data_IF_127926752376
#
_entry.id   IF_127926752376
#
_cell.length_a   1.000
_cell.length_b   1.000
_cell.length_c   1.000
_cell.angle_alpha   90.00
_cell.angle_beta   90.00
_cell.angle_gamma   90.00
#
_symmetry.space_group_name_H-M   'P 1'
#
loop_
_entity.id
_entity.type
_entity.pdbx_description
1 polymer ?
#
# COMPACT_ATOMS: atom_id res chain seq x y z
N UNK A 1 52.80 6.03 21.01
CA UNK A 1 51.51 6.36 20.92
C UNK A 1 51.78 7.62 21.09
N UNK A 2 51.37 8.60 19.73
CA UNK A 2 50.96 9.69 19.82
C UNK A 2 49.44 10.19 20.13
N UNK A 3 49.38 11.52 21.37
CA UNK A 3 48.23 11.68 21.31
C UNK A 3 48.02 12.77 20.57
N UNK A 4 46.60 12.62 20.10
CA UNK A 4 46.14 13.74 19.06
C UNK A 4 45.45 14.96 20.36
N UNK A 5 46.03 16.10 19.60
CA UNK A 5 44.81 17.24 20.49
C UNK A 5 43.63 17.41 20.06
N UNK A 6 42.73 18.39 21.37
CA UNK A 6 41.53 18.69 20.55
C UNK A 6 41.54 19.46 19.22
N UNK A 7 42.81 20.43 19.13
CA UNK A 7 42.78 21.57 17.95
C UNK A 7 42.99 20.39 16.72
N UNK A 8 43.71 19.96 17.00
CA UNK A 8 43.89 18.13 15.61
C UNK A 8 42.52 17.40 15.22
N UNK A 9 42.05 17.12 16.25
CA UNK A 9 40.63 16.74 15.86
C UNK A 9 39.83 17.73 15.44
N UNK A 10 39.53 18.77 16.00
CA UNK A 10 38.49 19.96 15.33
C UNK A 10 38.70 19.97 13.77
N UNK A 11 40.47 20.16 13.38
CA UNK A 11 41.06 20.20 11.77
C UNK A 11 40.27 19.23 11.20
N UNK A 12 40.42 18.13 11.50
CA UNK A 12 40.44 16.56 10.77
C UNK A 12 38.74 16.75 10.66
N UNK A 13 37.91 17.29 11.21
CA UNK A 13 36.77 17.53 11.35
C UNK A 13 35.87 18.01 10.69
N UNK A 14 36.81 19.25 10.38
CA UNK A 14 36.20 20.28 9.74
C UNK A 14 36.41 20.29 8.16
N UNK A 15 37.91 19.35 8.05
CA UNK A 15 38.12 18.98 6.61
C UNK A 15 37.42 18.13 6.14
N UNK A 16 36.87 16.98 6.46
CA UNK A 16 35.93 15.84 6.22
C UNK A 16 34.49 16.65 5.45
N UNK A 17 34.40 17.37 6.76
CA UNK A 17 32.90 18.30 6.03
C UNK A 17 33.06 19.11 5.13
N UNK A 18 34.50 19.52 5.18
CA UNK A 18 34.50 20.49 3.49
C UNK A 18 34.97 19.65 2.40
N UNK A 19 35.16 18.29 2.26
CA UNK A 19 35.18 17.70 1.26
C UNK A 19 34.17 17.15 0.66
N UNK A 20 32.57 17.45 1.60
CA UNK A 20 31.66 17.00 0.80
C UNK A 20 30.76 15.72 1.52
N UNK A 21 31.12 15.69 2.42
CA UNK A 21 30.66 13.97 3.81
C UNK A 21 29.76 14.89 4.53
N UNK A 22 28.32 14.68 4.05
CA UNK A 22 26.77 15.29 4.51
C UNK A 22 26.50 14.56 6.10
N UNK A 23 26.69 13.16 5.72
CA UNK A 23 26.34 12.23 7.44
C UNK A 23 27.06 12.02 8.29
N UNK A 24 26.87 12.88 8.96
CA UNK A 24 26.88 12.68 10.14
C UNK A 24 27.89 11.45 10.73
N UNK A 25 27.16 10.16 10.77
CA UNK A 25 27.10 9.03 11.13
C UNK A 25 29.05 8.49 10.48
N UNK A 26 28.75 9.10 9.15
CA UNK A 26 30.05 8.68 8.23
C UNK A 26 31.26 9.75 8.88
N UNK A 27 30.72 10.77 9.28
CA UNK A 27 31.73 11.79 9.65
C UNK A 27 32.54 11.45 10.91
N UNK A 28 31.60 10.73 11.91
CA UNK A 28 32.20 10.37 13.38
C UNK A 28 33.06 9.07 13.33
N UNK A 29 32.46 8.36 11.96
CA UNK A 29 33.63 7.04 12.06
C UNK A 29 34.46 7.05 11.25
N UNK A 30 34.63 7.90 10.31
CA UNK A 30 35.89 8.36 9.87
C UNK A 30 36.87 9.03 10.66
N UNK A 31 36.49 10.07 11.15
CA UNK A 31 37.24 10.92 12.30
C UNK A 31 38.07 9.44 13.15
N UNK A 32 37.36 9.06 14.38
CA UNK A 32 37.70 7.83 14.75
C UNK A 32 38.61 6.79 14.32
N UNK A 33 38.35 6.32 13.10
CA UNK A 33 39.51 5.36 12.43
C UNK A 33 40.86 6.37 12.12
N UNK A 34 40.36 7.67 11.16
CA UNK A 34 41.63 8.67 11.27
C UNK A 34 42.70 8.73 12.66
N UNK A 35 41.84 9.05 13.45
CA UNK A 35 42.57 9.57 14.89
C UNK A 35 43.25 8.15 15.39
N UNK A 36 42.77 6.93 14.96
CA UNK A 36 43.02 5.37 15.48
C UNK A 36 44.72 5.42 14.73
N UNK A 37 44.03 5.74 13.05
CA UNK A 37 46.00 5.48 12.35
C UNK A 37 46.69 6.52 13.01
N UNK A 38 46.30 7.67 13.03
CA UNK A 38 47.52 8.95 13.17
C UNK A 38 48.40 8.22 15.05
N UNK A 39 47.26 7.77 15.70
CA UNK A 39 47.54 7.51 17.53
C UNK A 39 48.58 6.23 17.33
N UNK A 40 48.67 5.60 16.35
CA UNK A 40 49.83 4.62 16.12
C UNK A 40 50.26 4.37 15.46
N UNK A 41 50.27 5.13 14.63
CA UNK A 41 51.78 5.01 13.52
C UNK A 41 52.64 6.60 13.27
N UNK A 42 51.98 7.83 13.91
CA UNK A 42 52.60 9.12 13.39
C UNK A 42 53.79 8.96 15.17
N UNK A 43 55.15 8.95 14.23
CA UNK A 43 56.09 9.10 15.69
C UNK A 43 55.90 10.76 15.77
N UNK A 44 56.58 10.88 17.06
CA UNK A 44 56.94 11.83 17.92
C UNK A 44 57.88 13.08 17.21
N UNK A 45 58.57 12.82 16.17
CA UNK A 45 58.89 13.79 15.59
C UNK A 45 58.70 13.96 13.81
N UNK A 46 57.35 13.48 13.35
CA UNK A 46 57.02 13.68 12.08
C UNK A 46 56.05 14.74 11.68
N UNK A 47 55.56 14.75 10.86
CA UNK A 47 55.03 15.77 10.57
C UNK A 47 53.39 15.84 10.47
N UNK A 48 52.52 16.30 11.66
CA UNK A 48 50.79 16.07 11.53
C UNK A 48 50.71 16.28 10.02
N UNK A 49 50.47 17.39 9.45
CA UNK A 49 49.62 17.44 8.44
C UNK A 49 50.34 16.87 7.05
N UNK A 50 51.12 16.37 6.94
CA UNK A 50 51.76 15.41 6.02
C UNK A 50 51.63 14.07 5.81
N UNK A 51 51.31 13.87 7.64
CA UNK A 51 51.10 12.49 7.38
C UNK A 51 49.41 12.28 7.29
N UNK A 52 48.39 13.43 8.36
CA UNK A 52 47.21 13.34 7.79
C UNK A 52 46.62 13.29 6.21
N UNK A 53 47.37 14.16 5.48
CA UNK A 53 47.24 14.12 3.95
C UNK A 53 47.56 12.75 3.60
N UNK A 54 48.54 12.31 3.84
CA UNK A 54 48.69 10.55 3.63
C UNK A 54 47.71 9.48 3.94
N UNK A 55 47.26 9.68 4.87
CA UNK A 55 46.44 8.76 5.62
C UNK A 55 45.28 9.34 4.99
N UNK A 56 44.34 10.16 4.91
CA UNK A 56 43.14 10.34 4.42
C UNK A 56 42.95 9.91 2.90
N UNK A 57 44.20 10.25 1.71
CA UNK A 57 44.44 9.46 0.64
C UNK A 57 44.09 7.89 0.59
N UNK A 58 44.01 7.36 1.50
CA UNK A 58 44.06 5.75 1.33
C UNK A 58 42.55 5.64 1.63
N UNK A 59 41.46 6.41 1.80
CA UNK A 59 39.95 6.03 2.13
C UNK A 59 39.22 6.22 1.07
N UNK A 60 39.96 7.34 0.22
CA UNK A 60 39.36 7.61 -1.59
C UNK A 60 40.03 7.47 -2.46
N UNK A 61 39.71 6.85 -3.50
CA UNK A 61 40.31 7.40 -5.05
C UNK A 61 40.03 8.53 -5.07
N UNK A 62 39.22 9.45 -5.90
CA UNK A 62 39.37 10.78 -6.28
C UNK A 62 38.92 11.75 -5.13
N UNK A 63 38.04 11.36 -4.76
CA UNK A 63 37.34 12.27 -3.83
C UNK A 63 36.24 11.74 -2.30
N UNK A 64 36.54 12.07 -1.18
CA UNK A 64 35.49 11.82 -0.49
C UNK A 64 34.62 11.54 -0.64
N UNK A 65 33.95 12.38 -0.97
CA UNK A 65 32.44 11.89 -1.48
C UNK A 65 31.92 11.03 -1.88
N UNK A 66 33.24 10.27 -2.48
CA UNK A 66 32.89 8.43 -3.23
C UNK A 66 32.35 7.83 -1.88
N UNK A 67 32.79 8.17 -0.74
CA UNK A 67 32.48 7.10 0.15
C UNK A 67 30.61 7.16 0.75
N UNK A 68 30.58 8.44 0.65
CA UNK A 68 29.27 8.57 1.02
C UNK A 68 28.33 8.33 0.01
N UNK A 69 28.19 8.55 -0.64
CA UNK A 69 27.73 8.37 -2.26
C UNK A 69 27.79 6.59 -3.02
N UNK A 70 28.35 5.50 -2.04
CA UNK A 70 28.40 4.78 -2.26
C UNK A 70 27.66 3.77 -0.87
N UNK A 71 27.69 4.47 0.18
CA UNK A 71 27.11 4.01 1.37
C UNK A 71 25.48 4.14 1.04
N UNK A 72 25.04 5.85 0.53
CA UNK A 72 23.64 5.96 0.22
C UNK A 72 22.99 5.24 -0.99
N UNK A 73 24.07 4.91 -1.64
CA UNK A 73 23.65 3.96 -2.79
C UNK A 73 23.40 2.08 -2.25
N UNK A 74 24.46 2.15 -1.38
CA UNK A 74 24.17 0.76 -0.95
C UNK A 74 23.11 0.78 0.77
N UNK A 75 22.81 1.90 1.10
CA UNK A 75 21.45 2.15 1.77
C UNK A 75 20.14 2.00 1.40
N UNK A 76 20.28 2.93 -0.02
CA UNK A 76 19.14 2.95 -0.68
C UNK A 76 18.47 1.84 -1.13
N UNK A 77 19.73 1.05 -2.11
CA UNK A 77 19.21 -0.38 -2.40
C UNK A 77 19.13 -1.71 -1.84
N UNK A 78 19.24 -1.38 -0.76
CA UNK A 78 19.22 -2.40 0.62
C UNK A 78 17.82 -2.06 1.07
N UNK A 79 17.51 -1.03 1.16
CA UNK A 79 16.03 -0.84 2.10
C UNK A 79 14.98 -0.74 0.82
N UNK A 80 14.99 -0.62 -0.79
CA UNK A 80 14.14 -0.83 -1.65
C UNK A 80 14.46 -2.31 -1.76
N UNK A 81 15.12 -3.05 -1.70
CA UNK A 81 15.55 -4.35 -1.68
C UNK A 81 13.97 -5.26 -0.33
N UNK A 82 15.01 -4.48 0.76
CA UNK A 82 13.83 -5.08 2.06
C UNK A 82 12.01 -4.92 1.52
N UNK A 83 12.05 -3.86 0.93
CA UNK A 83 10.37 -2.83 0.78
C UNK A 83 10.02 -3.65 -0.21
N UNK A 84 10.78 -3.85 -1.40
CA UNK A 84 10.05 -4.95 -2.35
C UNK A 84 9.68 -6.35 -1.83
N UNK A 85 10.64 -7.13 -0.91
CA UNK A 85 10.53 -8.22 -0.16
C UNK A 85 9.27 -8.54 0.84
N UNK A 86 8.95 -6.98 1.21
CA UNK A 86 7.68 -6.92 2.49
C UNK A 86 6.88 -6.50 1.34
N UNK A 87 6.59 -6.29 0.57
CA UNK A 87 5.86 -5.70 -0.38
C UNK A 87 4.81 -7.14 -1.03
N UNK A 88 5.76 -8.00 -1.24
CA UNK A 88 5.39 -9.87 -2.11
C UNK A 88 5.17 -10.34 -1.24
N UNK A 89 5.71 -10.46 0.38
CA UNK A 89 5.27 -10.96 1.54
C UNK A 89 4.21 -10.57 1.89
N UNK A 90 3.94 -9.68 2.29
CA UNK A 90 2.12 -8.87 2.64
C UNK A 90 1.46 -9.29 1.70
N UNK A 91 1.47 -8.84 0.26
CA UNK A 91 0.75 -9.39 -0.85
C UNK A 91 0.02 -11.02 -0.56
N UNK A 92 1.06 -11.87 -0.63
CA UNK A 92 0.86 -13.41 -0.38
C UNK A 92 0.25 -13.06 0.55
N UNK A 93 0.72 -12.86 2.00
CA UNK A 93 -0.52 -13.11 2.98
C UNK A 93 -1.57 -12.81 3.01
N UNK A 94 -1.87 -11.46 2.56
CA UNK A 94 -3.42 -11.12 2.11
C UNK A 94 -4.04 -11.81 1.15
N UNK A 95 -3.56 -12.27 0.12
CA UNK A 95 -4.44 -12.85 -0.69
C UNK A 95 -4.77 -14.73 0.09
N UNK A 96 -3.90 -15.21 0.42
CA UNK A 96 -3.57 -16.81 1.51
C UNK A 96 -5.10 -15.97 2.73
N UNK A 97 -4.97 -14.98 3.27
CA UNK A 97 -6.27 -14.76 4.27
C UNK A 97 -7.81 -14.74 3.51
N UNK A 98 -7.31 -14.18 1.97
CA UNK A 98 -8.57 -14.77 1.58
C UNK A 98 -9.13 -15.44 0.70
N UNK A 99 -7.92 -16.50 0.79
CA UNK A 99 -8.68 -18.07 0.26
C UNK A 99 -8.99 -18.50 1.38
N UNK A 100 -7.87 -18.28 2.11
CA UNK A 100 -8.33 -19.47 3.75
C UNK A 100 -9.84 -19.31 4.53
N UNK A 101 -9.92 -17.59 4.70
CA UNK A 101 -11.14 -16.87 4.87
C UNK A 101 -12.32 -17.04 4.35
N UNK A 102 -12.19 -17.38 3.50
CA UNK A 102 -13.54 -17.80 2.15
C UNK A 102 -13.88 -19.45 2.34
N UNK A 103 -12.24 -20.07 2.47
CA UNK A 103 -13.05 -21.61 2.75
C UNK A 103 -13.41 -22.18 3.97
N UNK A 104 -12.79 -21.04 5.15
CA UNK A 104 -13.69 -21.20 6.27
C UNK A 104 -14.84 -20.78 6.49
N UNK A 105 -15.31 -19.85 5.56
CA UNK A 105 -17.15 -19.66 5.55
C UNK A 105 -17.37 -20.55 5.10
N UNK A 106 -17.04 -21.56 4.02
CA UNK A 106 -17.70 -22.52 3.78
C UNK A 106 -17.80 -23.78 4.82
N UNK A 107 -17.17 -24.02 5.45
CA UNK A 107 -16.52 -25.29 6.42
C UNK A 107 -16.98 -24.64 7.94
N UNK A 108 -17.86 -23.44 8.01
CA UNK A 108 -18.92 -22.94 9.39
C UNK A 108 -17.95 -22.23 10.39
N UNK A 109 -16.49 -22.41 10.42
CA UNK A 109 -16.06 -22.21 11.62
C UNK A 109 -15.93 -20.60 12.02
N UNK A 110 -16.19 -20.56 13.67
CA UNK A 110 -15.94 -19.53 14.09
C UNK A 110 -14.64 -18.84 13.90
N UNK A 111 -14.92 -17.13 13.68
CA UNK A 111 -13.94 -16.23 13.40
C UNK A 111 -13.70 -16.10 12.02
N UNK A 112 -14.31 -16.41 11.31
CA UNK A 112 -13.88 -16.29 9.76
C UNK A 112 -13.71 -14.46 9.58
N UNK A 113 -14.54 -13.71 9.80
CA UNK A 113 -14.83 -12.30 10.03
C UNK A 113 -13.58 -11.86 10.30
N UNK A 114 -13.01 -12.25 11.22
CA UNK A 114 -11.85 -12.12 12.00
C UNK A 114 -10.87 -11.88 10.34
N UNK A 115 -10.90 -13.37 10.64
CA UNK A 115 -9.57 -13.46 9.75
C UNK A 115 -9.54 -12.46 8.30
N UNK A 116 -10.89 -12.12 7.70
CA UNK A 116 -10.87 -11.72 6.58
C UNK A 116 -11.00 -10.06 6.61
N UNK A 117 -11.27 -9.23 7.84
CA UNK A 117 -11.24 -7.91 8.36
C UNK A 117 -9.16 -7.78 7.99
N UNK A 118 -8.72 -8.99 8.68
CA UNK A 118 -7.34 -8.83 9.05
C UNK A 118 -6.62 -8.72 7.71
N UNK A 119 -6.94 -9.59 6.81
CA UNK A 119 -6.57 -9.94 5.24
C UNK A 119 -7.16 -8.52 4.72
N UNK A 120 -7.58 -7.67 4.83
CA UNK A 120 -8.39 -6.70 4.05
C UNK A 120 -7.43 -5.34 4.46
N UNK A 121 -7.54 -5.47 6.42
CA UNK A 121 -6.62 -4.55 6.64
C UNK A 121 -4.95 -4.33 6.29
N UNK A 122 -4.18 -5.37 6.38
CA UNK A 122 -3.00 -5.97 5.53
C UNK A 122 -3.00 -5.23 3.95
N UNK A 123 -3.85 -5.73 3.50
CA UNK A 123 -4.02 -5.43 2.09
C UNK A 123 -4.09 -4.34 1.80
N UNK A 124 -4.59 -3.32 2.65
CA UNK A 124 -5.13 -1.74 2.63
C UNK A 124 -4.09 -1.00 3.02
N UNK A 125 -3.62 -1.38 4.04
CA UNK A 125 -2.59 -0.43 4.57
C UNK A 125 -0.92 -0.52 4.68
N UNK A 126 -0.50 -2.46 4.45
CA UNK A 126 0.79 -2.38 4.21
C UNK A 126 0.81 -2.88 2.70
N UNK A 127 0.03 -3.63 1.96
CA UNK A 127 0.51 -4.03 0.43
C UNK A 127 0.04 -2.73 -0.25
N UNK A 128 -0.99 -2.04 -0.54
CA UNK A 128 -1.32 -0.69 -1.12
C UNK A 128 -0.26 0.05 -0.81
N UNK A 129 -0.01 0.62 -0.15
CA UNK A 129 1.08 2.30 0.41
C UNK A 129 2.43 1.66 0.06
N UNK A 130 2.62 0.20 0.07
CA UNK A 130 4.32 0.15 -0.31
C UNK A 130 4.13 -0.23 -1.64
N UNK A 131 2.97 -0.38 -2.26
CA UNK A 131 3.19 -0.42 -3.72
C UNK A 131 3.23 0.51 -4.63
N UNK A 132 2.28 1.89 -3.85
CA UNK A 132 2.69 3.33 -4.51
C UNK A 132 3.93 3.78 -4.53
N UNK A 133 4.74 3.51 -2.66
CA UNK A 133 6.29 4.22 -2.83
C UNK A 133 6.95 3.41 -3.69
N UNK A 134 7.04 1.78 -3.61
CA UNK A 134 8.12 1.31 -5.06
C UNK A 134 7.76 1.92 -6.21
N UNK A 135 6.76 1.69 -6.50
CA UNK A 135 6.54 2.22 -8.16
C UNK A 135 6.55 3.28 -8.66
N UNK A 136 6.03 4.74 -7.47
CA UNK A 136 6.36 5.85 -7.84
C UNK A 136 8.36 6.31 -7.87
N UNK A 137 8.54 5.51 -7.60
CA UNK A 137 9.84 5.71 -7.55
C UNK A 137 11.03 4.93 -8.72
N UNK A 138 10.12 3.74 -9.48
CA UNK A 138 10.62 3.37 -10.87
C UNK A 138 9.80 4.12 -11.88
N UNK A 139 8.79 4.59 -11.59
CA UNK A 139 8.01 5.55 -13.04
C UNK A 139 8.93 6.97 -12.79
N UNK A 140 8.76 7.39 -14.14
CA UNK A 140 9.98 8.58 -14.61
C UNK A 140 8.62 9.77 -14.82
N UNK A 141 7.51 9.62 -15.83
CA UNK A 141 6.16 10.86 -15.86
C UNK A 141 5.72 10.86 -14.50
N UNK A 142 5.32 12.13 -14.26
CA UNK A 142 4.42 12.19 -13.26
C UNK A 142 2.66 12.22 -13.77
N UNK A 143 2.49 11.99 -15.09
CA UNK A 143 1.19 11.39 -15.09
C UNK A 143 0.88 9.90 -14.52
N UNK A 144 2.01 9.42 -15.01
CA UNK A 144 1.93 7.63 -14.65
C UNK A 144 1.80 7.47 -13.16
N UNK A 145 2.71 8.43 -11.98
CA UNK A 145 2.78 8.90 -11.01
C UNK A 145 0.81 8.86 -10.02
N UNK A 146 0.86 9.90 -10.98
CA UNK A 146 -0.93 10.35 -10.61
C UNK A 146 -2.08 8.99 -11.11
N UNK A 147 -1.91 8.34 -12.28
CA UNK A 147 -2.68 7.23 -12.39
C UNK A 147 -2.43 5.98 -10.94
N UNK A 148 -1.26 6.24 -10.84
CA UNK A 148 -0.69 4.96 -9.63
C UNK A 148 -1.47 5.12 -8.65
N UNK A 149 -0.91 6.80 -8.02
CA UNK A 149 -1.88 7.88 -6.85
C UNK A 149 -3.75 7.59 -6.48
N UNK A 150 -3.78 7.73 -8.08
CA UNK A 150 -5.38 7.83 -7.89
C UNK A 150 -5.69 6.25 -7.66
N UNK A 151 -5.26 5.16 -8.61
CA UNK A 151 -5.07 3.74 -8.06
C UNK A 151 -5.54 3.19 -6.83
N UNK A 152 -4.36 3.50 -5.98
CA UNK A 152 -3.94 3.59 -4.76
C UNK A 152 -5.19 3.97 -3.69
N UNK A 153 -5.14 5.52 -4.24
CA UNK A 153 -6.69 6.26 -2.97
C UNK A 153 -8.14 5.23 -3.94
N UNK A 154 -8.19 5.11 -4.57
CA UNK A 154 -9.19 4.12 -5.18
C UNK A 154 -9.21 2.89 -4.84
N UNK A 155 -7.90 2.17 -4.45
CA UNK A 155 -8.12 0.99 -3.90
C UNK A 155 -7.92 0.59 -2.45
N UNK A 156 -7.78 1.66 -1.23
CA UNK A 156 -7.83 2.33 -0.06
C UNK A 156 -9.33 2.33 0.38
N UNK A 157 -9.69 3.14 -0.76
CA UNK A 157 -11.49 3.44 -0.54
C UNK A 157 -12.05 2.43 -0.95
N UNK A 158 -12.17 1.49 -1.60
CA UNK A 158 -12.69 0.08 -1.90
C UNK A 158 -12.45 -0.74 -0.58
N UNK A 159 -11.19 -1.11 -0.43
CA UNK A 159 -11.02 -1.69 0.97
C UNK A 159 -12.08 -1.48 1.98
N UNK A 160 -12.03 0.00 2.25
CA UNK A 160 -12.68 0.74 3.39
C UNK A 160 -14.15 0.10 3.17
N UNK A 161 -14.77 0.33 2.17
CA UNK A 161 -16.21 0.39 1.79
C UNK A 161 -16.68 -1.22 1.70
N UNK A 162 -15.72 -2.00 1.24
CA UNK A 162 -15.90 -3.82 1.53
C UNK A 162 -15.43 -3.89 2.89
N UNK A 163 -14.85 -3.33 3.55
CA UNK A 163 -14.68 -3.56 5.32
C UNK A 163 -16.25 -3.22 5.64
N UNK A 164 -16.76 -1.99 5.61
CA UNK A 164 -18.28 -1.51 6.03
C UNK A 164 -18.90 -2.18 5.18
N UNK A 165 -19.18 -3.25 4.75
CA UNK A 165 -20.15 -4.29 4.01
C UNK A 165 -20.30 -5.72 4.66
N UNK A 166 -18.66 -5.94 5.70
CA UNK A 166 -18.30 -7.30 6.24
C UNK A 166 -18.82 -6.93 7.62
N UNK A 167 -18.87 -5.97 8.19
CA UNK A 167 -18.42 -5.64 9.67
C UNK A 167 -20.78 -5.37 9.75
N UNK A 168 -21.48 -5.14 9.26
CA UNK A 168 -22.55 -4.86 8.59
C UNK A 168 -23.48 -3.66 9.11
N UNK A 169 -22.29 -2.45 9.31
CA UNK A 169 -22.85 -0.92 9.82
C UNK A 169 -24.21 -0.74 8.95
N UNK A 170 -24.40 0.40 9.55
CA UNK A 170 -25.30 1.13 8.86
C UNK A 170 -24.64 1.97 7.95
N UNK A 171 -25.87 1.76 6.81
CA UNK A 171 -25.43 2.66 5.21
C UNK A 171 -24.26 1.94 5.07
N UNK A 172 -23.89 0.44 4.65
CA UNK A 172 -23.05 0.25 4.25
C UNK A 172 -23.21 -0.09 2.82
N UNK A 173 -25.27 -0.36 2.49
CA UNK A 173 -25.16 -0.51 1.02
C UNK A 173 -24.35 1.12 0.31
N UNK A 174 -24.72 2.24 0.55
CA UNK A 174 -24.79 3.25 0.41
C UNK A 174 -22.79 4.07 -0.22
N UNK A 175 -21.98 3.79 1.04
CA UNK A 175 -20.59 3.98 0.99
C UNK A 175 -20.28 3.07 -0.11
N UNK A 176 -20.61 1.74 -0.19
CA UNK A 176 -20.11 0.65 -1.10
C UNK A 176 -20.63 1.33 -2.59
N UNK A 177 -21.92 1.49 -3.00
CA UNK A 177 -22.08 2.35 -3.95
C UNK A 177 -21.74 3.33 -4.67
N UNK A 178 -21.31 4.50 -3.68
CA UNK A 178 -20.60 5.88 -3.47
C UNK A 178 -19.13 5.48 -4.14
N UNK A 179 -18.64 4.26 -3.19
CA UNK A 179 -16.89 3.96 -4.03
C UNK A 179 -16.43 3.27 -5.41
N UNK A 180 -17.79 2.62 -5.76
CA UNK A 180 -18.41 1.93 -6.81
C UNK A 180 -18.25 2.97 -8.00
N UNK A 181 -19.08 4.23 -8.10
CA UNK A 181 -19.75 4.92 -8.53
C UNK A 181 -18.26 6.15 -8.79
N UNK A 182 -17.76 6.51 -7.82
CA UNK A 182 -16.62 6.93 -7.55
C UNK A 182 -14.99 6.61 -8.71
N UNK A 183 -15.15 5.24 -8.54
CA UNK A 183 -14.21 4.55 -9.31
C UNK A 183 -14.25 4.36 -10.75
N UNK A 184 -15.88 4.14 -11.20
CA UNK A 184 -16.39 4.27 -12.55
C UNK A 184 -16.20 5.71 -13.20
N UNK A 185 -16.74 6.65 -12.22
CA UNK A 185 -16.37 8.18 -12.87
C UNK A 185 -15.13 8.80 -13.07
N UNK A 186 -14.11 8.72 -11.96
CA UNK A 186 -13.00 9.16 -11.53
C UNK A 186 -11.91 8.43 -12.09
N UNK A 187 -11.52 7.37 -11.56
CA UNK A 187 -10.67 6.20 -12.19
C UNK A 187 -10.20 5.95 -13.49
N UNK A 188 -11.82 5.91 -13.89
CA UNK A 188 -11.70 4.65 -15.22
C UNK A 188 -11.33 6.07 -16.30
N UNK A 189 -11.82 6.68 -16.28
CA UNK A 189 -11.62 7.81 -17.23
C UNK A 189 -10.37 8.27 -17.10
N UNK A 190 -9.66 8.49 -16.32
CA UNK A 190 -8.22 9.03 -15.93
C UNK A 190 -7.59 7.93 -16.67
N UNK A 191 -7.49 6.51 -15.88
CA UNK A 191 -6.55 5.63 -16.56
C UNK A 191 -7.12 4.93 -18.16
N UNK A 192 -8.19 4.95 -18.76
CA UNK A 192 -8.51 5.38 -20.46
C UNK A 192 -7.78 6.47 -20.96
N UNK A 193 -7.63 7.73 -20.47
CA UNK A 193 -7.22 8.90 -21.68
C UNK A 193 -5.76 8.94 -21.36
N UNK A 194 -5.51 8.59 -20.40
CA UNK A 194 -3.70 7.92 -19.86
C UNK A 194 -3.16 7.15 -21.05
N UNK A 195 -4.16 5.89 -20.84
CA UNK A 195 -3.14 4.68 -21.46
C UNK A 195 -3.35 4.37 -22.95
N UNK A 196 -4.44 5.05 -23.51
CA UNK A 196 -4.65 5.21 -25.10
C UNK A 196 -3.35 6.46 -25.88
N UNK A 197 -2.86 7.28 -25.07
CA UNK A 197 -1.80 7.48 -25.75
C UNK A 197 -0.28 7.02 -25.61
N UNK A 198 -0.53 6.09 -25.36
CA UNK A 198 0.63 4.95 -25.06
C UNK A 198 0.62 4.09 -26.10
N UNK A 199 1.15 4.29 -27.38
CA UNK A 199 1.01 3.30 -28.37
C UNK A 199 1.13 1.72 -28.41
N UNK A 200 1.79 1.53 -27.36
CA UNK A 200 2.17 0.01 -27.30
C UNK A 200 1.56 -0.23 -26.14
N UNK A 201 1.53 0.29 -25.43
CA UNK A 201 0.40 -0.35 -24.16
C UNK A 201 -1.18 -0.13 -24.34
N UNK A 202 -1.55 0.57 -25.76
CA UNK A 202 -3.35 0.87 -25.87
C UNK A 202 -4.25 -0.32 -26.22
N UNK A 203 -3.98 -1.62 -26.37
CA UNK A 203 -4.70 -2.86 -26.10
C UNK A 203 -4.86 -2.92 -24.93
N UNK A 204 -3.12 -3.61 -23.96
CA UNK A 204 -3.77 -3.97 -22.87
C UNK A 204 -4.90 -2.44 -22.46
N UNK A 205 -4.80 -1.43 -22.01
CA UNK A 205 -5.11 -0.20 -21.18
C UNK A 205 -6.58 -0.29 -22.18
N UNK A 206 -7.02 -0.90 -23.14
CA UNK A 206 -8.44 -0.87 -23.77
C UNK A 206 -8.89 -2.21 -22.78
N UNK A 207 -8.58 -3.25 -23.13
CA UNK A 207 -8.60 -4.52 -22.09
C UNK A 207 -8.63 -4.43 -20.74
N UNK A 208 -7.87 -3.73 -20.15
CA UNK A 208 -7.57 -3.95 -18.55
C UNK A 208 -9.14 -3.02 -18.45
N UNK A 209 -9.49 -1.79 -19.20
CA UNK A 209 -10.83 -0.92 -19.14
C UNK A 209 -12.12 -1.94 -19.04
N UNK A 210 -12.07 -2.74 -20.23
CA UNK A 210 -13.30 -3.37 -20.71
C UNK A 210 -13.31 -4.55 -19.08
N UNK A 211 -12.38 -4.81 -18.69
CA UNK A 211 -12.22 -5.99 -17.98
C UNK A 211 -13.10 -5.20 -16.29
N UNK A 212 -12.24 -4.38 -16.11
CA UNK A 212 -12.70 -3.37 -15.02
C UNK A 212 -14.05 -2.70 -14.87
N UNK A 213 -14.38 -2.61 -16.34
CA UNK A 213 -16.50 -2.37 -16.44
C UNK A 213 -17.22 -3.51 -16.02
N UNK A 214 -16.65 -4.87 -16.38
CA UNK A 214 -17.30 -5.73 -15.93
C UNK A 214 -17.53 -6.52 -15.00
N UNK A 215 -16.09 -6.34 -14.13
CA UNK A 215 -16.44 -6.60 -12.85
C UNK A 215 -17.07 -6.00 -11.72
N UNK A 216 -16.57 -3.98 -12.05
CA UNK A 216 -18.07 -3.12 -11.50
C UNK A 216 -19.03 -3.28 -11.64
N UNK A 217 -19.71 -3.88 -13.27
CA UNK A 217 -21.11 -3.80 -13.19
C UNK A 217 -21.69 -5.36 -12.43
N UNK A 218 -20.93 -6.61 -12.33
CA UNK A 218 -20.91 -7.83 -11.81
C UNK A 218 -21.19 -7.30 -10.08
N UNK A 219 -20.11 -6.47 -9.73
CA UNK A 219 -20.05 -5.84 -8.35
C UNK A 219 -21.31 -5.27 -7.79
N UNK A 220 -22.21 -4.54 -8.53
CA UNK A 220 -22.57 -3.56 -8.64
C UNK A 220 -24.20 -4.57 -8.76
N UNK A 221 -23.97 -5.27 -9.33
CA UNK A 221 -25.44 -6.97 -9.59
C UNK A 221 -25.62 -7.24 -8.20
N UNK A 222 -24.52 -7.86 -8.09
CA UNK A 222 -24.65 -8.44 -6.51
C UNK A 222 -24.73 -7.99 -5.01
N UNK A 223 -24.72 -6.70 -5.39
CA UNK A 223 -24.67 -5.77 -4.24
C UNK A 223 -26.07 -4.66 -4.59
N UNK A 224 -26.92 -5.03 -5.09
CA UNK A 224 -27.94 -3.92 -5.41
C UNK A 224 -29.03 -5.18 -5.68
N UNK A 225 -29.10 -6.23 -5.97
CA UNK A 225 -30.00 -7.00 -6.21
C UNK A 225 -30.50 -7.71 -4.84
N UNK A 226 -29.73 -8.00 -4.17
CA UNK A 226 -29.86 -8.56 -2.83
C UNK A 226 -30.75 -7.63 -1.67
N UNK A 227 -32.04 -7.53 -1.93
CA UNK A 227 -32.69 -6.78 -1.29
C UNK A 227 -32.97 -7.78 -0.14
N UNK A 228 -33.45 -7.20 1.21
CA UNK A 228 -33.50 -8.33 2.38
C UNK A 228 -35.02 -8.65 1.76
N UNK A 229 -35.36 -10.00 2.06
CA UNK A 229 -36.18 -11.31 1.90
C UNK A 229 -37.65 -10.50 2.48
N UNK A 230 -37.63 -9.90 3.59
CA UNK A 230 -38.34 -9.28 4.61
C UNK A 230 -39.35 -8.81 3.68
N UNK A 231 -39.72 -7.84 2.97
CA UNK A 231 -40.33 -7.14 2.23
C UNK A 231 -41.27 -7.70 0.63
N UNK A 232 -41.08 -9.05 1.20
CA UNK A 232 -42.46 -9.66 0.87
C UNK A 232 -43.29 -10.36 1.10
N UNK A 233 -43.64 -9.16 2.27
CA UNK A 233 -45.39 -9.65 3.03
C UNK A 233 -46.35 -9.96 2.05
N UNK A 234 -46.83 -11.11 2.41
CA UNK A 234 -47.96 -11.67 0.95
C UNK A 234 -48.79 -10.56 0.80
N UNK A 235 -49.05 -11.08 -0.71
CA UNK A 235 -50.57 -10.39 -1.16
C UNK A 235 -51.41 -10.70 -0.37
N UNK A 236 -52.36 -10.19 -0.01
CA UNK A 236 -53.67 -9.96 0.82
C UNK A 236 -54.38 -11.22 0.34
N UNK A 237 -54.56 -11.61 0.60
CA UNK A 237 -55.20 -13.06 0.12
C UNK A 237 -56.82 -12.64 1.10
N UNK A 238 -57.46 -11.75 1.46
CA UNK A 238 -58.45 -11.74 2.11
C UNK A 238 -59.71 -11.12 0.88
N UNK A 239 -59.97 -11.37 -0.61
CA UNK A 239 -60.40 -10.75 -1.40
C UNK A 239 -61.28 -12.39 -1.84
N UNK A 240 -61.48 -13.51 -1.35
CA UNK A 240 -62.29 -14.68 -1.96
C UNK A 240 -63.41 -15.26 -0.77
N UNK A 241 -63.63 -14.61 -0.23
CA UNK A 241 -65.22 -14.72 0.54
C UNK A 241 -66.26 -14.10 0.30
N UNK A 242 -66.32 -13.27 -0.94
CA UNK A 242 -67.35 -12.33 -0.91
C UNK A 242 -68.26 -12.60 -2.11
N UNK A 243 -68.44 -13.72 -2.82
CA UNK A 243 -69.57 -14.20 -4.15
C UNK A 243 -69.89 -15.17 -3.89
N UNK A 244 -70.48 -15.38 -3.06
CA UNK A 244 -72.07 -16.52 -3.29
C UNK A 244 -73.22 -16.35 -3.05
N UNK A 245 -74.14 -15.88 -3.73
CA UNK A 245 -75.54 -15.60 -2.99
C UNK A 245 -76.33 -17.23 -4.03
N UNK A 246 -77.11 -17.01 -2.75
CA UNK A 246 -78.04 -18.51 -2.98
C UNK A 246 -78.18 -19.23 -1.23
N UNK A 247 -79.09 -18.80 -0.75
CA UNK A 247 -80.27 -19.06 -0.88
C UNK A 247 -80.90 -20.57 -0.64
N UNK A 248 -80.81 -21.16 0.62
CA UNK A 248 -82.21 -21.05 1.04
C UNK A 248 -82.61 -21.57 2.77
N UNK A 249 -82.89 -21.78 3.77
CA UNK A 249 -84.03 -21.15 3.93
C UNK A 249 -84.53 -22.57 5.35
N UNK A 250 -84.83 -21.99 5.88
CA UNK A 250 -85.69 -22.35 7.44
C UNK A 250 -85.05 -23.48 8.13
N UNK A 251 -85.54 -23.45 9.40
CA UNK A 251 -86.06 -24.25 10.51
C UNK A 251 -85.41 -24.10 11.93
N UNK A 252 -85.41 -23.15 12.82
CA UNK A 252 -86.33 -23.52 13.75
C UNK A 252 -86.33 -24.68 14.81
N UNK A 253 -85.80 -24.64 16.02
CA UNK A 253 -85.86 -24.74 17.32
C UNK A 253 -87.02 -26.29 17.26
N UNK A 254 -86.24 -26.98 18.53
CA UNK A 254 -86.59 -27.42 19.69
C UNK A 254 -86.42 -28.64 20.04
N UNK A 255 -85.92 -28.81 21.29
CA UNK A 255 -85.93 -29.85 22.58
C UNK A 255 -84.65 -30.36 22.47
#
# INVERSE_FOLDING_TARGET
>A
MYCITEQQIDYILDDIRRNGIDMEDLQLNLLDHICCIIEQELEENDDFERFYHKTVQQFYKHELREIEEETINLLTFKNYYAMKKAMYISGAISVGAFVIGSLFKIMFWPGVAAMLIFGILVFSLVFLPLLFVLKTRELTAVRDKLILGLGTIAGILYCLSALWLLMRWSGKHEIWLATLAFTFFVFLPAYFFTGIRKPETRVNTIVSTIIIIGVIGIQFTLTALRRPESERMPVNTDEKVRTNPGNIGNATSNK
#
